data_IF_360051361471
#
_entry.id   IF_360051361471
#
_cell.length_a   1.000
_cell.length_b   1.000
_cell.length_c   1.000
_cell.angle_alpha   90.00
_cell.angle_beta   90.00
_cell.angle_gamma   90.00
#
_symmetry.space_group_name_H-M   'P 1'
#
loop_
_entity.id
_entity.type
_entity.pdbx_description
1 polymer ?
#
# COMPACT_ATOMS: atom_id res chain seq x y z
N UNK A 1 -22.36 -8.19 5.53
CA UNK A 1 -22.45 -8.18 7.15
C UNK A 1 -22.54 -7.55 7.96
N UNK A 2 -23.64 -6.50 8.75
CA UNK A 2 -23.10 -5.66 9.33
C UNK A 2 -21.94 -5.95 10.83
N UNK A 3 -21.48 -5.05 10.86
CA UNK A 3 -20.65 -5.88 12.35
C UNK A 3 -21.09 -5.57 13.77
N UNK A 4 -21.95 -6.89 13.93
CA UNK A 4 -22.77 -6.80 15.32
C UNK A 4 -22.30 -6.63 16.62
N UNK A 5 -20.62 -7.12 16.60
CA UNK A 5 -19.81 -6.84 17.30
C UNK A 5 -18.73 -6.18 17.15
N UNK A 6 -17.47 -5.38 17.88
CA UNK A 6 -16.15 -5.34 17.39
C UNK A 6 -15.39 -6.16 17.12
N UNK A 7 -14.39 -6.98 16.01
CA UNK A 7 -13.51 -7.38 16.32
C UNK A 7 -12.85 -7.78 17.37
N UNK A 8 -12.11 -8.85 17.41
CA UNK A 8 -11.57 -8.83 18.52
C UNK A 8 -10.18 -9.90 18.47
N UNK A 9 -9.95 -10.38 16.90
CA UNK A 9 -9.06 -10.81 16.51
C UNK A 9 -9.06 -11.13 14.82
N UNK A 10 -8.03 -9.93 14.89
CA UNK A 10 -7.86 -9.16 13.55
C UNK A 10 -6.42 -9.73 13.37
N UNK A 11 -6.74 -9.99 11.41
CA UNK A 11 -5.76 -10.24 10.77
C UNK A 11 -5.11 -9.03 9.58
N UNK A 12 -4.07 -8.75 9.88
CA UNK A 12 -3.61 -7.69 9.08
C UNK A 12 -2.75 -8.31 8.26
N UNK A 13 -2.66 -7.91 6.86
CA UNK A 13 -1.83 -8.60 5.60
C UNK A 13 -1.83 -7.49 4.77
N UNK A 14 0.08 -7.32 4.87
CA UNK A 14 0.54 -6.18 3.92
C UNK A 14 0.97 -4.50 4.68
N UNK A 15 1.86 -4.20 4.60
CA UNK A 15 2.59 -3.35 5.33
C UNK A 15 2.15 -2.14 5.40
N UNK A 16 1.37 -1.55 4.76
CA UNK A 16 0.74 -0.54 4.80
C UNK A 16 -0.49 -0.64 5.82
N UNK A 17 -1.32 -1.73 5.22
CA UNK A 17 -2.51 -2.13 6.32
C UNK A 17 -2.05 -2.57 7.80
N UNK A 18 -0.86 -3.72 8.12
CA UNK A 18 -0.27 -3.34 9.31
C UNK A 18 -0.55 -1.89 10.16
N UNK A 19 0.69 -0.69 9.30
CA UNK A 19 0.74 0.08 9.87
C UNK A 19 -0.74 1.05 10.32
N UNK A 20 -1.44 1.21 9.17
CA UNK A 20 -2.51 1.45 9.34
C UNK A 20 -3.70 0.92 10.74
N UNK A 21 -3.92 -0.30 10.86
CA UNK A 21 -4.23 -0.83 12.45
C UNK A 21 -3.25 -0.50 13.45
N UNK A 22 -2.33 -0.37 13.37
CA UNK A 22 -1.24 0.13 14.08
C UNK A 22 -1.60 1.63 14.61
N UNK A 23 -1.76 2.38 13.75
CA UNK A 23 -1.80 3.99 13.83
C UNK A 23 -3.02 3.91 14.47
N UNK A 24 -4.18 3.05 14.64
CA UNK A 24 -5.47 3.26 15.09
C UNK A 24 -5.68 2.37 16.91
N UNK A 25 -4.24 1.85 17.13
CA UNK A 25 -3.79 1.22 18.21
C UNK A 25 -4.67 0.13 18.81
N UNK A 26 -4.95 -0.66 17.16
CA UNK A 26 -5.37 -2.29 17.52
C UNK A 26 -4.67 -2.90 17.66
N UNK A 27 -3.44 -3.12 17.92
CA UNK A 27 -2.65 -4.06 18.60
C UNK A 27 -3.04 -5.42 19.41
N UNK A 28 -3.83 -4.86 20.35
CA UNK A 28 -4.66 -6.03 21.45
C UNK A 28 -5.77 -6.82 20.58
N UNK A 29 -5.84 -6.00 19.59
CA UNK A 29 -7.23 -6.52 18.90
C UNK A 29 -6.75 -7.26 17.62
N UNK A 30 -5.26 -7.67 17.73
CA UNK A 30 -5.27 -8.39 16.39
C UNK A 30 -4.78 -9.60 16.59
N UNK A 31 -5.22 -11.02 15.80
CA UNK A 31 -4.63 -12.56 16.25
C UNK A 31 -3.21 -12.20 15.76
N UNK A 32 -2.92 -11.59 14.60
CA UNK A 32 -1.62 -11.72 13.79
C UNK A 32 -1.44 -10.46 12.60
N UNK A 33 -0.40 -10.87 11.87
CA UNK A 33 -0.04 -10.07 10.48
C UNK A 33 0.83 -11.07 9.99
N UNK A 34 0.58 -10.55 8.81
CA UNK A 34 2.09 -11.45 7.70
C UNK A 34 3.29 -10.32 7.93
N UNK A 35 4.19 -10.96 7.22
CA UNK A 35 5.75 -10.38 7.02
C UNK A 35 5.20 -8.44 6.02
N UNK A 36 5.84 -7.50 7.02
CA UNK A 36 5.92 -6.32 6.71
C UNK A 36 7.60 -6.50 5.51
N UNK A 37 7.03 -6.27 3.87
CA UNK A 37 8.34 -5.79 3.08
C UNK A 37 8.38 -4.59 3.00
N UNK A 38 8.53 -3.36 3.87
CA UNK A 38 9.12 -2.70 4.04
C UNK A 38 9.61 -2.19 5.82
N UNK A 39 10.12 -1.69 5.57
CA UNK A 39 10.72 -1.19 7.29
C UNK A 39 9.17 -0.37 7.64
N UNK A 40 8.75 -0.62 8.47
CA UNK A 40 7.89 -0.04 9.87
C UNK A 40 8.24 1.24 10.18
N UNK A 41 7.09 2.26 10.20
CA UNK A 41 7.78 3.24 10.88
C UNK A 41 7.71 3.27 12.54
N UNK A 42 9.20 3.95 12.37
CA UNK A 42 9.58 4.33 13.92
C UNK A 42 9.16 4.18 14.94
N UNK A 43 7.51 4.86 15.14
CA UNK A 43 6.62 5.12 15.96
C UNK A 43 6.01 3.64 16.16
N UNK A 44 5.80 3.08 14.85
CA UNK A 44 4.66 2.44 15.53
C UNK A 44 5.65 0.56 15.50
N UNK A 45 6.89 0.70 15.84
CA UNK A 45 7.73 -0.52 16.14
C UNK A 45 7.67 -1.07 17.52
N UNK A 46 7.26 -0.48 18.58
CA UNK A 46 6.73 -0.90 19.43
C UNK A 46 5.50 -1.83 19.69
N UNK A 47 4.27 -1.11 19.00
CA UNK A 47 3.13 -1.86 18.60
C UNK A 47 2.64 -3.31 17.50
N UNK A 48 3.97 -3.10 16.54
CA UNK A 48 3.97 -3.88 15.82
C UNK A 48 5.35 -5.28 16.47
N UNK A 49 6.12 -4.99 16.73
CA UNK A 49 6.45 -6.29 17.49
C UNK A 49 5.53 -6.85 18.88
N UNK A 50 4.71 -6.48 19.18
CA UNK A 50 3.47 -7.25 20.44
C UNK A 50 2.51 -8.02 19.48
N UNK A 51 2.27 -7.65 18.19
CA UNK A 51 1.66 -8.60 17.22
C UNK A 51 1.70 -9.87 16.47
N UNK A 52 2.01 -11.01 17.15
CA UNK A 52 2.56 -12.41 16.37
C UNK A 52 2.53 -12.01 14.85
N UNK A 53 3.50 -12.89 13.97
CA UNK A 53 3.42 -12.90 12.48
C UNK A 53 2.60 -15.07 12.61
N UNK A 54 1.51 -14.65 11.88
CA UNK A 54 0.91 -15.52 11.62
C UNK A 54 1.41 -16.30 10.39
N UNK A 55 1.97 -15.75 9.61
CA UNK A 55 2.19 -16.25 8.06
C UNK A 55 3.13 -15.25 7.78
N UNK A 56 4.19 -16.12 6.61
CA UNK A 56 4.87 -14.76 5.93
C UNK A 56 4.02 -14.04 4.47
N UNK A 57 3.00 -14.61 4.23
CA UNK A 57 2.65 -14.19 3.00
C UNK A 57 1.07 -13.83 3.09
N UNK A 58 0.30 -15.31 3.34
CA UNK A 58 -1.12 -15.45 3.30
C UNK A 58 -1.50 -16.51 4.37
N UNK A 59 -1.96 -16.80 5.47
CA UNK A 59 -2.32 -17.71 6.12
C UNK A 59 -3.38 -18.63 5.59
N UNK A 60 -3.20 -20.04 6.14
CA UNK A 60 -4.14 -21.08 5.28
C UNK A 60 -5.84 -20.63 6.03
N UNK A 61 -6.45 -21.02 5.33
CA UNK A 61 -7.79 -21.10 6.15
C UNK A 61 -8.36 -21.98 7.52
N UNK A 62 -7.34 -23.14 7.65
CA UNK A 62 -6.71 -24.04 8.63
C UNK A 62 -6.03 -22.97 9.96
N UNK A 63 -5.33 -22.40 9.41
CA UNK A 63 -4.38 -21.06 10.08
C UNK A 63 -5.56 -19.74 10.77
N UNK A 64 -6.22 -19.57 9.91
CA UNK A 64 -7.39 -18.51 10.21
C UNK A 64 -8.27 -18.78 11.56
N UNK A 65 -8.72 -20.47 11.36
CA UNK A 65 -9.50 -20.58 12.33
C UNK A 65 -9.40 -21.39 13.68
N UNK A 66 -7.83 -21.76 13.37
CA UNK A 66 -7.07 -22.20 14.61
C UNK A 66 -6.63 -20.98 15.27
N UNK A 67 -6.65 -19.74 15.23
CA UNK A 67 -6.48 -18.42 15.55
C UNK A 67 -7.79 -18.32 16.09
N UNK A 68 -8.78 -18.60 15.76
CA UNK A 68 -9.85 -17.85 16.15
C UNK A 68 -9.97 -15.97 15.34
N UNK A 69 -9.52 -16.29 14.28
CA UNK A 69 -9.38 -14.38 13.13
C UNK A 69 -11.31 -14.68 12.89
N UNK A 70 -11.15 -13.22 13.37
CA UNK A 70 -13.04 -13.05 13.42
C UNK A 70 -13.07 -12.01 12.07
N UNK A 71 -11.76 -11.34 11.70
CA UNK A 71 -11.91 -9.87 11.08
C UNK A 71 -10.28 -9.83 9.61
N UNK A 72 -10.74 -9.73 8.45
CA UNK A 72 -9.39 -9.72 8.22
C UNK A 72 -9.26 -8.42 7.56
N UNK A 73 -8.21 -7.51 6.72
CA UNK A 73 -7.99 -6.45 6.46
C UNK A 73 -6.86 -6.62 5.33
N UNK A 74 -6.87 -6.50 4.46
CA UNK A 74 -5.89 -6.23 2.83
C UNK A 74 -7.19 -5.61 1.94
N UNK A 75 -5.48 -6.13 0.64
CA UNK A 75 -6.15 -5.30 -0.85
C UNK A 75 -7.36 -6.91 -1.21
N UNK A 76 -8.04 -6.44 -2.21
CA UNK A 76 -9.31 -6.94 -2.50
C UNK A 76 -8.80 -8.49 -3.45
N UNK A 77 -7.75 -8.77 -3.51
CA UNK A 77 -6.76 -9.56 -4.10
C UNK A 77 -6.38 -10.70 -4.03
N UNK A 78 -6.66 -10.34 -1.61
CA UNK A 78 -6.47 -11.93 -1.31
C UNK A 78 -7.79 -12.59 -1.16
N UNK A 79 -8.63 -12.51 -1.36
CA UNK A 79 -9.81 -12.55 -0.60
C UNK A 79 -10.51 -13.70 -1.77
N UNK A 80 -9.79 -14.71 -2.20
CA UNK A 80 -9.96 -16.09 -3.07
C UNK A 80 -9.89 -17.24 -2.45
N UNK A 81 -9.84 -18.57 -3.24
CA UNK A 81 -9.45 -19.72 -2.93
C UNK A 81 -8.28 -19.85 -2.68
N UNK A 82 -7.18 -19.47 -3.27
CA UNK A 82 -5.68 -19.26 -3.64
C UNK A 82 -5.17 -18.15 -2.17
N UNK A 83 -5.60 -17.47 -2.26
CA UNK A 83 -5.41 -16.82 -0.65
C UNK A 83 -6.03 -16.92 0.57
N UNK A 84 -6.86 -16.36 1.14
CA UNK A 84 -7.52 -16.37 2.76
C UNK A 84 -8.85 -17.16 2.31
N UNK A 85 -9.22 -17.46 1.28
CA UNK A 85 -10.61 -17.59 0.70
C UNK A 85 -11.56 -16.67 0.56
N UNK A 86 -12.73 -17.08 0.18
CA UNK A 86 -13.69 -16.36 -0.37
C UNK A 86 -14.52 -15.69 0.71
N UNK A 87 -15.26 -14.18 -0.20
CA UNK A 87 -15.97 -13.60 0.76
C UNK A 87 -17.14 -14.33 1.43
N UNK A 88 -17.44 -15.14 0.84
CA UNK A 88 -18.92 -16.66 0.95
C UNK A 88 -17.89 -17.11 2.22
N UNK A 89 -17.04 -17.45 2.10
CA UNK A 89 -16.43 -18.79 2.57
C UNK A 89 -15.81 -18.00 4.32
N UNK A 90 -15.86 -16.96 4.25
CA UNK A 90 -15.45 -15.79 5.05
C UNK A 90 -16.39 -15.79 6.11
N UNK A 91 -17.48 -15.51 5.17
CA UNK A 91 -18.97 -15.08 6.08
C UNK A 91 -19.49 -16.04 6.91
N UNK A 92 -19.62 -17.43 6.00
CA UNK A 92 -19.74 -18.60 6.76
C UNK A 92 -19.27 -19.14 7.66
N UNK A 93 -17.91 -18.65 8.06
CA UNK A 93 -16.94 -18.85 8.92
C UNK A 93 -16.81 -18.09 10.57
N UNK A 94 -18.08 -16.93 9.80
CA UNK A 94 -17.89 -15.49 10.97
C UNK A 94 -16.62 -15.06 10.81
N UNK A 95 -16.33 -14.83 10.08
CA UNK A 95 -14.65 -13.99 9.48
C UNK A 95 -15.41 -12.87 9.19
N UNK A 96 -15.30 -11.21 8.83
CA UNK A 96 -15.32 -10.51 8.53
C UNK A 96 -14.64 -9.80 7.33
N UNK A 97 -14.33 -9.60 6.20
CA UNK A 97 -13.63 -9.30 5.17
C UNK A 97 -13.70 -7.62 5.12
N UNK A 98 -12.44 -6.92 5.30
CA UNK A 98 -12.66 -5.22 5.03
C UNK A 98 -11.48 -5.11 3.84
N UNK A 99 -12.03 -4.79 2.56
CA UNK A 99 -11.39 -4.61 1.52
C UNK A 99 -10.87 -3.04 1.47
N UNK A 100 -9.49 -2.78 1.79
CA UNK A 100 -9.48 -1.62 1.54
C UNK A 100 -9.70 -0.35 0.93
N UNK A 101 -10.04 0.41 0.70
CA UNK A 101 -10.44 1.57 -0.48
C UNK A 101 -9.30 1.90 -1.00
N UNK A 102 -8.45 2.04 -0.32
CA UNK A 102 -7.24 2.95 -1.21
C UNK A 102 -6.28 1.84 -1.62
N UNK A 103 -6.51 0.74 -2.33
CA UNK A 103 -6.40 -0.32 -2.91
C UNK A 103 -6.94 -0.71 -4.31
N UNK A 104 -7.92 0.58 -4.74
CA UNK A 104 -8.82 0.62 -5.94
C UNK A 104 -7.87 1.40 -6.81
N UNK A 105 -8.10 1.09 -8.24
CA UNK A 105 -7.71 1.84 -9.15
C UNK A 105 -7.92 3.01 -9.04
N UNK A 106 -8.58 4.01 -8.23
CA UNK A 106 -9.73 5.50 -8.27
C UNK A 106 -9.07 5.91 -6.78
N UNK A 107 -8.61 4.82 -5.71
CA UNK A 107 -7.85 5.38 -5.13
C UNK A 107 -7.35 6.93 -4.65
N UNK A 108 -8.06 8.00 -3.78
CA UNK A 108 -7.17 9.17 -3.33
C UNK A 108 -6.80 9.07 -2.05
N UNK A 109 -6.16 10.03 -1.37
CA UNK A 109 -5.59 10.75 0.17
C UNK A 109 -7.47 10.16 0.51
N UNK A 110 -8.06 10.66 0.14
CA UNK A 110 -9.57 10.56 0.88
C UNK A 110 -9.91 9.17 1.08
N UNK A 111 -9.41 8.10 0.28
CA UNK A 111 -9.84 6.51 0.27
C UNK A 111 -8.96 6.04 1.62
N UNK A 112 -7.97 7.28 1.98
CA UNK A 112 -7.29 6.36 3.43
C UNK A 112 -7.88 7.01 4.16
N UNK A 113 -8.53 8.05 4.13
CA UNK A 113 -9.49 9.13 5.75
C UNK A 113 -10.57 8.14 5.65
N UNK A 114 -11.50 7.69 4.72
CA UNK A 114 -12.55 6.83 4.67
C UNK A 114 -12.15 5.26 5.17
N UNK A 115 -10.71 4.66 4.79
CA UNK A 115 -10.56 3.37 5.92
C UNK A 115 -10.19 4.09 7.14
N UNK A 116 -9.47 4.60 7.43
CA UNK A 116 -9.35 5.07 9.32
C UNK A 116 -11.14 5.28 9.83
N UNK A 117 -12.03 6.35 9.00
CA UNK A 117 -13.55 6.41 9.82
C UNK A 117 -14.19 5.21 9.82
N UNK A 118 -13.96 4.22 8.74
CA UNK A 118 -14.84 2.70 8.97
C UNK A 118 -14.16 1.67 9.60
N UNK A 119 -12.91 2.14 9.93
CA UNK A 119 -12.13 1.18 11.30
C UNK A 119 -12.59 1.90 12.23
N UNK A 120 -12.60 3.29 12.73
CA UNK A 120 -13.01 3.68 13.46
C UNK A 120 -14.27 3.41 14.65
N UNK A 121 -15.38 2.61 13.15
CA UNK A 121 -16.48 2.26 13.52
C UNK A 121 -16.55 1.30 13.97
N UNK A 122 -15.84 0.16 13.22
CA UNK A 122 -15.70 -1.11 13.14
C UNK A 122 -15.31 -1.40 14.39
N UNK A 123 -14.34 -0.70 14.78
CA UNK A 123 -13.23 -0.90 16.38
C UNK A 123 -13.88 -0.29 17.24
N UNK A 124 -15.11 0.84 16.90
CA UNK A 124 -15.65 1.75 18.61
C UNK A 124 -14.36 2.72 18.53
N UNK A 125 -13.44 2.98 17.79
CA UNK A 125 -12.44 4.18 17.64
C UNK A 125 -12.31 5.08 16.98
N UNK A 126 -13.64 5.75 16.72
CA UNK A 126 -13.77 6.72 16.35
C UNK A 126 -13.22 8.27 16.20
N UNK A 127 -13.36 8.41 17.46
CA UNK A 127 -11.84 9.57 18.45
C UNK A 127 -10.80 9.24 17.98
N UNK A 128 -10.10 8.29 17.72
CA UNK A 128 -8.89 8.29 17.26
C UNK A 128 -8.75 7.77 15.87
N UNK A 129 -9.36 7.71 14.76
CA UNK A 129 -9.68 7.86 13.54
C UNK A 129 -9.51 9.06 13.28
N UNK A 130 -10.52 10.32 13.90
CA UNK A 130 -10.30 11.67 13.87
C UNK A 130 -9.26 12.39 14.11
N UNK A 131 -8.33 11.12 14.90
CA UNK A 131 -6.75 11.89 15.52
C UNK A 131 -6.03 11.84 14.04
N UNK A 132 -5.62 10.26 14.06
CA UNK A 132 -5.09 10.00 12.99
C UNK A 132 -5.17 10.94 11.22
N UNK A 133 -6.95 11.00 10.81
CA UNK A 133 -7.11 11.42 9.97
C UNK A 133 -6.71 13.42 10.09
N UNK A 134 -6.94 13.88 11.07
CA UNK A 134 -6.27 15.10 11.42
C UNK A 134 -4.70 15.59 11.10
N UNK A 135 -4.27 14.61 11.58
CA UNK A 135 -2.54 14.18 11.86
C UNK A 135 -1.85 14.35 10.05
N UNK A 136 -2.13 13.32 9.13
CA UNK A 136 -2.35 13.07 7.81
C UNK A 136 -2.55 14.75 7.38
N UNK A 137 -4.33 15.42 7.32
CA UNK A 137 -4.22 16.34 6.99
C UNK A 137 -3.65 17.62 7.06
N UNK A 138 -2.95 17.68 8.41
CA UNK A 138 -2.23 18.92 8.74
C UNK A 138 -0.62 18.29 7.91
N UNK A 139 -0.02 17.42 7.99
CA UNK A 139 1.32 17.04 7.59
C UNK A 139 0.79 17.37 5.76
N UNK A 140 0.10 16.83 5.38
CA UNK A 140 0.11 16.98 4.01
C UNK A 140 -0.19 18.66 3.50
N UNK A 141 -0.62 19.12 4.10
CA UNK A 141 -1.37 20.69 3.86
C UNK A 141 0.34 21.53 4.39
N UNK A 142 0.78 21.17 5.35
CA UNK A 142 2.01 21.66 5.87
C UNK A 142 3.57 21.46 4.51
N UNK A 143 2.95 20.08 3.86
CA UNK A 143 3.86 19.80 2.92
C UNK A 143 4.06 20.15 1.56
N UNK A 144 2.73 20.58 1.11
CA UNK A 144 1.86 21.00 -0.23
C UNK A 144 1.96 22.93 -0.30
N UNK A 145 1.82 23.27 1.11
CA UNK A 145 2.03 24.69 0.90
C UNK A 145 3.56 24.88 0.87
N UNK A 146 4.66 24.13 0.93
CA UNK A 146 5.72 24.45 1.11
C UNK A 146 5.85 24.65 -0.31
N UNK A 147 5.55 23.69 -1.67
CA UNK A 147 5.57 23.77 -3.31
C UNK A 147 4.83 24.52 -3.36
N UNK A 148 3.69 25.38 -3.17
CA UNK A 148 2.70 25.90 -3.78
C UNK A 148 2.64 26.87 -5.36
N UNK A 149 3.99 27.52 -5.01
CA UNK A 149 4.70 28.10 -5.89
C UNK A 149 5.68 27.91 -6.95
N UNK A 150 5.99 26.73 -7.14
CA UNK A 150 6.48 25.71 -7.83
C UNK A 150 5.54 25.48 -9.36
N UNK A 151 5.99 25.94 -10.26
CA UNK A 151 5.37 26.10 -11.07
C UNK A 151 6.23 25.26 -12.46
N UNK A 152 6.87 24.22 -12.12
CA UNK A 152 8.08 23.41 -12.89
C UNK A 152 7.28 21.89 -13.05
N UNK A 153 6.80 21.82 -14.07
CA UNK A 153 6.13 20.33 -14.73
C UNK A 153 7.29 19.55 -14.56
N UNK A 154 7.29 18.39 -13.52
CA UNK A 154 8.43 17.59 -13.20
C UNK A 154 7.74 16.23 -14.23
N UNK A 155 7.86 15.47 -15.15
CA UNK A 155 7.61 14.08 -15.53
C UNK A 155 8.38 13.04 -14.68
N UNK A 156 7.25 11.89 -13.86
CA UNK A 156 7.39 10.95 -13.02
C UNK A 156 7.38 9.97 -13.65
N UNK A 157 8.34 9.08 -13.71
CA UNK A 157 8.47 7.20 -13.69
C UNK A 157 8.26 6.95 -12.61
N UNK A 158 7.18 6.71 -12.12
CA UNK A 158 7.28 5.38 -11.15
C UNK A 158 7.64 4.32 -11.61
N UNK A 159 8.89 3.61 -11.47
CA UNK A 159 9.38 2.29 -11.52
C UNK A 159 9.11 1.28 -10.77
N UNK A 160 8.20 0.48 -11.16
CA UNK A 160 8.50 -0.79 -9.94
C UNK A 160 9.36 -2.19 -9.95
N UNK A 161 9.57 -2.88 -11.31
CA UNK A 161 10.52 -3.69 -12.16
C UNK A 161 10.47 -4.10 -12.77
N UNK A 162 11.25 -4.82 -13.47
CA UNK A 162 10.81 -5.35 -14.72
C UNK A 162 12.60 -4.80 -16.09
N UNK A 163 12.87 -5.34 -16.57
CA UNK A 163 13.88 -5.39 -17.57
C UNK A 163 13.56 -5.22 -19.04
N UNK A 164 12.79 -6.26 -19.56
CA UNK A 164 12.51 -6.06 -21.27
C UNK A 164 11.01 -5.28 -21.04
N UNK A 165 10.04 -5.53 -20.29
CA UNK A 165 8.77 -4.77 -20.00
C UNK A 165 9.17 -4.22 -18.73
N UNK A 166 8.69 -3.03 -18.29
CA UNK A 166 8.49 -2.41 -16.69
C UNK A 166 7.46 -2.41 -16.67
N UNK A 167 7.16 -3.23 -15.33
CA UNK A 167 5.92 -2.88 -14.64
C UNK A 167 6.21 -1.41 -13.87
N UNK A 168 5.07 -0.60 -14.00
CA UNK A 168 5.40 1.20 -13.83
C UNK A 168 3.88 1.35 -13.05
N UNK A 169 3.84 2.57 -11.88
CA UNK A 169 3.07 3.11 -11.04
C UNK A 169 2.12 3.84 -13.09
N UNK A 170 0.62 3.23 -12.76
CA UNK A 170 -0.80 3.44 -13.41
C UNK A 170 -1.51 4.48 -12.78
N UNK A 171 -2.56 4.15 -12.55
CA UNK A 171 -3.43 5.03 -11.55
C UNK A 171 -3.39 4.77 -10.35
N UNK A 172 -4.12 5.36 -9.24
CA UNK A 172 -4.15 4.79 -8.03
C UNK A 172 -3.51 6.17 -7.34
N UNK A 173 -3.30 5.35 -5.76
CA UNK A 173 -2.60 6.26 -4.74
C UNK A 173 -1.33 6.33 -4.92
N UNK A 174 -0.61 5.81 -5.28
CA UNK A 174 0.69 6.57 -5.58
C UNK A 174 0.88 7.20 -6.73
N UNK A 175 -0.03 7.14 -7.89
CA UNK A 175 -0.24 8.67 -8.61
C UNK A 175 -1.04 9.98 -8.37
N UNK A 176 -1.46 9.48 -6.95
CA UNK A 176 -2.16 10.61 -6.47
C UNK A 176 -1.28 11.23 -5.93
N UNK A 177 -0.17 10.32 -5.00
CA UNK A 177 0.88 10.94 -4.17
C UNK A 177 1.64 12.10 -5.21
N UNK A 178 2.21 11.27 -6.32
CA UNK A 178 3.11 12.10 -7.72
C UNK A 178 2.26 13.17 -7.69
N UNK A 179 1.01 13.79 -7.87
CA UNK A 179 0.52 14.51 -8.41
C UNK A 179 -0.02 15.80 -7.18
N UNK A 180 0.07 15.55 -5.88
CA UNK A 180 0.32 16.42 -4.39
C UNK A 180 1.43 17.20 -4.70
N UNK A 181 2.58 16.03 -5.19
CA UNK A 181 3.72 16.63 -5.16
C UNK A 181 4.06 17.19 -6.44
N UNK A 182 2.90 17.85 -7.36
CA UNK A 182 3.02 18.55 -8.19
C UNK A 182 4.07 17.94 -9.68
N UNK A 183 4.23 16.50 -9.31
CA UNK A 183 4.28 16.10 -10.46
C UNK A 183 3.57 15.15 -11.75
N UNK A 184 3.86 15.35 -12.75
CA UNK A 184 3.37 14.34 -13.72
C UNK A 184 3.56 13.35 -13.90
N UNK A 185 3.10 12.01 -13.58
CA UNK A 185 3.03 10.33 -14.30
C UNK A 185 3.17 10.68 -15.09
N UNK A 186 3.80 10.00 -15.95
CA UNK A 186 4.35 9.90 -17.45
C UNK A 186 3.03 8.44 -17.70
N UNK A 187 2.87 7.96 -16.67
CA UNK A 187 1.52 6.65 -17.24
C UNK A 187 0.40 7.08 -15.96
N UNK A 188 0.14 7.44 -15.59
CA UNK A 188 -0.96 7.96 -14.59
C UNK A 188 -2.25 7.93 -15.24
N UNK A 189 -2.79 8.00 -17.05
CA UNK A 189 -3.62 7.78 -16.95
C UNK A 189 -4.35 6.53 -17.71
N UNK A 190 -2.84 5.71 -17.29
CA UNK A 190 -3.69 4.26 -17.87
C UNK A 190 -4.31 3.31 -16.67
N UNK A 191 -5.51 2.58 -16.88
CA UNK A 191 -6.68 2.26 -15.71
C UNK A 191 -6.15 0.86 -15.41
N UNK A 192 -5.20 1.07 -14.88
CA UNK A 192 -4.30 -0.06 -13.57
C UNK A 192 -3.14 0.66 -13.29
N UNK A 193 -3.17 0.34 -11.81
CA UNK A 193 -2.24 0.53 -10.88
C UNK A 193 -0.44 -0.08 -10.99
N UNK A 194 -0.94 -1.05 -11.42
CA UNK A 194 0.45 -1.40 -12.08
C UNK A 194 0.78 -2.17 -13.33
N UNK A 195 0.12 -1.25 -14.32
CA UNK A 195 0.48 -1.58 -15.97
C UNK A 195 2.08 -2.00 -16.17
N UNK A 196 2.27 -2.70 -17.00
CA UNK A 196 3.58 -3.12 -17.90
C UNK A 196 3.81 -2.39 -19.16
N UNK A 197 4.74 -1.97 -19.27
CA UNK A 197 5.07 -0.70 -20.52
C UNK A 197 6.04 -1.26 -20.90
N UNK A 198 6.58 -1.14 -22.27
CA UNK A 198 7.51 -1.34 -22.98
C UNK A 198 8.73 -0.20 -22.85
N UNK A 199 9.75 -0.42 -22.87
CA UNK A 199 11.18 0.61 -22.59
C UNK A 199 10.99 1.43 -23.73
N UNK A 200 10.67 1.13 -24.80
CA UNK A 200 10.48 2.09 -26.14
C UNK A 200 9.82 3.14 -25.78
N UNK A 201 8.39 2.46 -25.29
CA UNK A 201 7.30 3.60 -24.27
C UNK A 201 7.81 4.87 -23.33
N UNK A 202 8.58 4.50 -22.39
CA UNK A 202 9.42 4.86 -21.37
C UNK A 202 10.26 6.13 -21.92
N UNK A 203 11.25 5.37 -22.79
CA UNK A 203 12.31 6.71 -24.07
C UNK A 203 11.38 7.86 -24.11
N UNK A 204 10.61 7.20 -25.07
CA UNK A 204 9.42 8.03 -26.03
C UNK A 204 8.93 9.50 -25.01
N UNK A 205 8.80 8.97 -23.77
CA UNK A 205 8.32 9.57 -22.90
C UNK A 205 8.65 10.48 -22.34
N UNK A 206 10.19 10.51 -22.02
CA UNK A 206 11.41 10.91 -21.96
C UNK A 206 11.21 11.68 -20.08
N UNK A 207 11.09 10.85 -19.46
CA UNK A 207 11.01 11.52 -17.49
C UNK A 207 12.25 12.30 -17.58
N UNK A 208 11.96 13.09 -16.31
CA UNK A 208 12.76 14.29 -16.18
C UNK A 208 12.94 13.58 -14.40
N UNK A 209 12.42 12.40 -14.04
CA UNK A 209 12.60 12.00 -12.59
C UNK A 209 12.14 10.20 -12.68
N UNK A 210 12.92 9.34 -12.33
CA UNK A 210 12.66 8.09 -12.30
C UNK A 210 12.59 7.77 -10.50
N UNK A 211 11.10 7.36 -9.89
CA UNK A 211 10.93 7.23 -8.74
C UNK A 211 10.74 5.74 -8.47
N UNK A 212 11.72 4.84 -8.55
CA UNK A 212 12.20 3.62 -7.96
C UNK A 212 11.60 3.42 -6.86
N UNK A 213 10.48 2.56 -6.20
CA UNK A 213 9.64 1.36 -5.58
C UNK A 213 10.37 0.87 -4.77
N UNK A 214 10.46 0.70 -3.82
CA UNK A 214 11.66 -0.21 -2.72
C UNK A 214 10.78 -1.08 -1.94
N UNK A 215 11.68 -2.80 -1.88
CA UNK A 215 10.91 -3.06 -1.13
C UNK A 215 12.13 -4.16 -0.43
N UNK A 216 12.54 -3.51 0.46
CA UNK A 216 13.84 -3.84 1.73
C UNK A 216 14.13 -4.52 2.61
N UNK A 217 12.63 -5.15 2.95
CA UNK A 217 12.31 -6.29 4.07
C UNK A 217 11.63 -7.43 3.61
N UNK A 218 12.38 -8.58 4.22
CA UNK A 218 11.71 -9.57 3.65
C UNK A 218 12.61 -10.54 2.82
N UNK A 219 11.67 -11.58 1.67
CA UNK A 219 12.87 -12.02 1.08
C UNK A 219 12.25 -11.79 -0.35
N UNK A 220 11.96 -10.58 -0.53
CA UNK A 220 11.87 -10.08 -2.00
C UNK A 220 13.08 -10.04 -3.23
N UNK A 221 13.91 -9.32 -2.12
CA UNK A 221 15.16 -9.24 -3.52
C UNK A 221 15.10 -8.22 -4.07
N UNK A 222 14.08 -7.26 -4.14
CA UNK A 222 13.82 -5.88 -5.54
C UNK A 222 14.24 -5.13 -4.14
N UNK A 223 15.47 -4.61 -3.68
CA UNK A 223 15.99 -3.72 -3.10
C UNK A 223 16.06 -2.45 -4.21
N UNK A 224 16.24 -0.93 -3.96
CA UNK A 224 16.76 0.19 -4.53
C UNK A 224 17.76 -0.50 -5.57
N UNK A 225 18.87 -0.52 -4.81
CA UNK A 225 20.10 -0.94 -5.15
C UNK A 225 20.74 -1.63 -6.37
N UNK A 226 19.71 -2.77 -6.50
CA UNK A 226 19.44 -3.76 -7.31
C UNK A 226 18.25 -3.42 -8.77
N UNK A 227 17.61 -2.88 -8.04
CA UNK A 227 16.12 -2.52 -9.65
C UNK A 227 17.58 -1.07 -10.20
N UNK A 228 17.88 -0.45 -9.68
CA UNK A 228 18.64 0.90 -10.24
C UNK A 228 19.76 0.74 -11.01
N UNK A 229 20.51 -0.65 -10.36
CA UNK A 229 21.33 -1.12 -11.07
C UNK A 229 21.01 -2.07 -12.34
N UNK A 230 20.13 -2.85 -12.20
CA UNK A 230 19.43 -3.21 -13.63
C UNK A 230 18.36 -2.03 -14.62
N UNK A 231 18.41 -1.07 -13.81
CA UNK A 231 18.22 0.10 -15.06
C UNK A 231 19.20 0.68 -15.60
N UNK A 232 20.17 0.97 -14.90
CA UNK A 232 21.12 1.24 -15.72
C UNK A 232 22.05 0.18 -16.57
N UNK A 233 21.52 -0.52 -16.10
CA UNK A 233 21.93 -1.67 -17.15
C UNK A 233 21.56 -2.05 -18.52
N UNK A 234 20.38 -1.32 -18.75
CA UNK A 234 19.10 -1.91 -19.27
C UNK A 234 19.88 -0.90 -20.54
N UNK A 235 20.11 -1.78 -21.68
CA UNK A 235 21.05 -0.86 -23.33
C UNK A 235 19.60 0.43 -23.16
N UNK A 236 18.35 0.05 -22.83
CA UNK A 236 17.11 1.11 -23.63
C UNK A 236 17.42 2.29 -22.71
N UNK A 237 17.83 2.75 -21.71
CA UNK A 237 17.56 3.74 -20.77
C UNK A 237 18.44 4.32 -20.87
N UNK A 238 19.85 4.35 -21.26
CA UNK A 238 21.47 4.55 -21.53
C UNK A 238 21.19 6.07 -21.81
N UNK A 239 20.16 5.99 -22.62
CA UNK A 239 20.24 7.41 -23.91
C UNK A 239 18.95 8.62 -22.88
N UNK A 240 18.39 8.00 -22.19
CA UNK A 240 17.63 8.61 -20.70
C UNK A 240 18.52 9.42 -20.00
N UNK A 241 18.80 10.63 -20.11
CA UNK A 241 19.92 11.53 -19.10
C UNK A 241 18.88 11.51 -17.63
N UNK A 242 19.29 10.65 -17.04
CA UNK A 242 18.79 10.14 -15.59
C UNK A 242 19.90 10.54 -14.57
N UNK A 243 20.56 11.36 -13.84
CA UNK A 243 20.45 11.46 -12.95
C UNK A 243 20.27 10.69 -11.56
N UNK A 244 20.34 9.46 -12.13
CA UNK A 244 20.53 8.38 -10.79
C UNK A 244 21.82 7.95 -10.01
#
# INVERSE_FOLDING_TARGET
MPYDKKPEKALAITNCIIEMMLSMGLEDQMAGKTYAENNILPSLKSSYYKVPIMNKTHPSKEQLLSNGVDFIISWGSIFNDKGVGTIDWLNENNIKAYISRFGEANATIDSIYEDFNNLGIIFEKENKAKEVNNKIKSELKETTDKIKDVNKKVKVLGYDSGTDKAVVIGKGISNEIISLAQGENIFGSIDKTYPEVSMEEIIKKNPDVIMVLEYSVGNCGQTFENKVKDLKASPAIKDVIINL
#
